data_IF_361017617104
#
_entry.id   IF_361017617104
#
_cell.length_a   1.000
_cell.length_b   1.000
_cell.length_c   1.000
_cell.angle_alpha   90.00
_cell.angle_beta   90.00
_cell.angle_gamma   90.00
#
_symmetry.space_group_name_H-M   'P 1'
#
loop_
_entity.id
_entity.type
_entity.pdbx_description
1 polymer ?
#
# COMPACT_ATOMS: atom_id res chain seq x y z
N UNK A 1 -20.49 -50.50 56.56
CA UNK A 1 -19.53 -49.68 56.74
C UNK A 1 -19.66 -49.87 55.45
N UNK A 2 -19.66 -49.03 54.11
CA UNK A 2 -19.48 -48.05 52.76
C UNK A 2 -19.36 -49.17 51.99
N UNK A 3 -20.57 -48.78 51.03
CA UNK A 3 -20.50 -49.19 49.66
C UNK A 3 -20.65 -47.28 48.95
N UNK A 4 -19.88 -47.01 48.75
CA UNK A 4 -19.78 -45.50 47.53
C UNK A 4 -19.80 -46.48 46.25
N UNK A 5 -21.02 -45.99 45.53
CA UNK A 5 -20.87 -45.48 43.85
C UNK A 5 -21.36 -44.42 43.63
N UNK A 6 -21.04 -43.34 43.65
CA UNK A 6 -21.56 -41.85 42.86
C UNK A 6 -22.00 -42.67 41.36
N UNK A 7 -23.13 -42.19 41.12
CA UNK A 7 -23.59 -42.80 39.93
C UNK A 7 -23.25 -41.32 38.82
N UNK A 8 -22.96 -41.61 37.94
CA UNK A 8 -22.49 -40.85 36.68
C UNK A 8 -23.44 -40.63 35.99
N UNK A 9 -23.86 -39.37 35.72
CA UNK A 9 -25.04 -39.10 35.05
C UNK A 9 -24.69 -37.56 34.33
N UNK A 10 -23.63 -37.27 33.53
CA UNK A 10 -23.98 -36.16 32.59
C UNK A 10 -24.10 -34.56 32.66
N UNK A 11 -22.86 -34.35 32.93
CA UNK A 11 -23.01 -33.03 31.56
C UNK A 11 -23.31 -33.11 30.78
N UNK A 12 -24.79 -33.18 30.81
CA UNK A 12 -25.28 -32.49 29.26
C UNK A 12 -25.51 -31.69 29.21
N UNK A 13 -24.46 -30.99 28.25
CA UNK A 13 -24.25 -30.11 27.18
C UNK A 13 -26.07 -29.57 27.14
N UNK A 14 -26.90 -29.03 27.83
CA UNK A 14 -27.61 -28.39 27.15
C UNK A 14 -27.75 -27.62 26.25
N UNK A 15 -28.24 -28.20 25.01
CA UNK A 15 -27.96 -27.75 23.79
C UNK A 15 -29.86 -27.70 23.32
N UNK A 16 -30.75 -28.00 24.32
CA UNK A 16 -32.72 -28.09 23.73
C UNK A 16 -32.65 -26.58 24.05
N UNK A 17 -31.91 -25.46 24.78
CA UNK A 17 -32.49 -24.49 24.76
C UNK A 17 -31.22 -23.42 24.90
N UNK A 18 -31.32 -22.88 23.83
CA UNK A 18 -30.46 -21.46 23.60
C UNK A 18 -30.87 -20.35 24.62
N UNK A 19 -30.04 -20.21 26.06
CA UNK A 19 -30.49 -18.84 26.71
C UNK A 19 -29.50 -17.68 25.37
N UNK A 20 -30.31 -16.58 25.21
CA UNK A 20 -29.88 -15.76 24.75
C UNK A 20 -29.47 -14.94 25.73
N UNK A 21 -27.53 -14.96 25.71
CA UNK A 21 -26.93 -14.28 26.68
C UNK A 21 -27.36 -13.10 26.94
N UNK A 22 -27.70 -12.13 27.71
CA UNK A 22 -28.45 -11.18 28.05
C UNK A 22 -28.69 -9.96 26.63
N UNK A 23 -29.99 -9.90 26.30
CA UNK A 23 -29.99 -8.34 25.52
C UNK A 23 -29.36 -7.22 25.93
N UNK A 24 -28.15 -6.96 25.09
CA UNK A 24 -27.57 -5.81 24.85
C UNK A 24 -28.75 -5.76 23.37
N UNK A 25 -29.99 -4.82 23.60
CA UNK A 25 -30.15 -3.89 22.22
C UNK A 25 -29.24 -2.57 22.38
N UNK A 26 -28.04 -2.93 22.20
CA UNK A 26 -27.49 -2.11 21.45
C UNK A 26 -27.65 -1.57 19.97
N UNK A 27 -28.30 -0.92 19.54
CA UNK A 27 -28.56 -0.19 18.43
C UNK A 27 -27.72 0.17 17.85
N UNK A 28 -26.46 -0.73 17.03
CA UNK A 28 -25.40 -0.75 16.56
C UNK A 28 -25.54 0.73 15.64
N UNK A 29 -24.77 1.32 15.95
CA UNK A 29 -24.49 2.75 15.44
C UNK A 29 -23.86 2.67 14.05
N UNK A 30 -24.16 3.29 13.08
CA UNK A 30 -23.19 3.95 12.14
C UNK A 30 -21.71 4.50 12.27
N UNK A 31 -20.79 3.91 12.08
CA UNK A 31 -19.50 4.13 12.54
C UNK A 31 -19.00 5.06 11.84
N UNK A 32 -19.62 5.74 10.95
CA UNK A 32 -19.57 7.21 10.21
C UNK A 32 -20.18 8.04 11.01
N UNK A 33 -21.59 7.81 11.19
CA UNK A 33 -22.37 8.94 11.50
C UNK A 33 -23.26 8.78 13.00
N UNK A 34 -22.85 7.78 13.67
CA UNK A 34 -23.29 7.96 14.70
C UNK A 34 -25.29 7.47 14.99
N UNK A 35 -25.25 7.03 13.69
CA UNK A 35 -26.77 7.36 13.74
C UNK A 35 -27.53 5.70 13.91
N UNK A 36 -28.61 5.42 14.80
CA UNK A 36 -29.11 4.43 14.92
C UNK A 36 -29.25 3.67 13.48
N UNK A 37 -28.94 1.96 13.59
CA UNK A 37 -29.21 1.29 12.21
C UNK A 37 -30.58 0.94 12.40
N UNK A 38 -31.61 1.53 11.38
CA UNK A 38 -32.80 0.66 11.46
C UNK A 38 -33.05 0.36 10.33
N UNK A 39 -33.22 -0.79 9.53
CA UNK A 39 -33.50 -1.70 8.68
C UNK A 39 -31.91 -2.35 7.95
N UNK A 40 -31.67 -1.94 7.12
CA UNK A 40 -30.68 -2.51 6.31
C UNK A 40 -29.01 -1.86 6.49
N UNK A 41 -28.21 -2.61 7.22
CA UNK A 41 -27.25 -2.31 6.97
C UNK A 41 -26.16 -2.74 6.15
N UNK A 42 -24.77 -2.34 6.25
CA UNK A 42 -23.60 -2.36 4.82
C UNK A 42 -22.15 -2.74 6.03
N UNK A 43 -21.28 -4.19 5.69
CA UNK A 43 -19.93 -3.76 6.32
C UNK A 43 -19.29 -2.93 5.06
N UNK A 44 -18.53 -1.59 5.25
CA UNK A 44 -17.79 -1.55 4.51
C UNK A 44 -15.71 -1.83 5.23
N UNK A 45 -15.48 -2.85 4.72
CA UNK A 45 -14.50 -3.38 5.07
C UNK A 45 -15.48 -4.16 6.66
N UNK A 46 -14.19 -3.84 7.31
CA UNK A 46 -14.87 -3.74 9.04
C UNK A 46 -15.69 -2.94 10.18
N UNK A 47 -16.12 -2.25 8.80
CA UNK A 47 -16.99 -1.02 9.91
C UNK A 47 -18.21 -0.96 9.58
N UNK A 48 -19.08 -1.09 10.30
CA UNK A 48 -20.43 -1.42 10.53
C UNK A 48 -21.21 0.25 10.14
N UNK A 49 -21.71 0.15 8.76
CA UNK A 49 -22.36 1.45 7.98
C UNK A 49 -23.96 1.62 7.29
N UNK A 50 -24.72 3.25 7.73
CA UNK A 50 -25.93 3.16 6.96
C UNK A 50 -25.67 2.89 5.48
N UNK A 51 -27.00 2.97 5.03
CA UNK A 51 -27.07 3.16 3.08
C UNK A 51 -26.92 4.29 2.98
N UNK A 52 -27.09 5.55 3.46
CA UNK A 52 -26.59 6.84 3.19
C UNK A 52 -25.08 7.03 3.56
N UNK A 53 -24.60 6.40 4.42
CA UNK A 53 -23.10 6.66 4.68
C UNK A 53 -21.87 5.61 3.09
N UNK A 54 -22.77 4.43 2.80
CA UNK A 54 -22.41 3.74 1.88
C UNK A 54 -22.26 4.70 0.67
N UNK A 55 -23.26 5.00 0.02
CA UNK A 55 -23.87 5.99 -0.78
C UNK A 55 -22.60 7.32 -0.81
N UNK A 56 -22.79 8.07 0.45
CA UNK A 56 -21.65 9.58 0.36
C UNK A 56 -20.49 8.79 0.30
N UNK A 57 -19.73 7.53 0.50
CA UNK A 57 -18.42 7.00 0.76
C UNK A 57 -18.52 6.90 -0.36
N UNK A 58 -19.14 5.76 -1.12
CA UNK A 58 -18.58 5.55 -2.93
C UNK A 58 -18.89 6.71 -3.60
N UNK A 59 -19.47 7.45 -3.63
CA UNK A 59 -19.52 8.93 -4.31
C UNK A 59 -17.95 9.52 -4.43
N UNK A 60 -17.30 10.06 -3.13
CA UNK A 60 -16.22 9.99 -2.39
C UNK A 60 -15.23 9.65 -3.42
N UNK A 61 -15.47 7.96 -3.12
CA UNK A 61 -14.30 7.59 -4.11
C UNK A 61 -14.27 7.18 -5.56
N UNK A 62 -15.37 7.39 -5.69
CA UNK A 62 -15.71 7.97 -7.39
C UNK A 62 -15.54 9.04 -8.02
N UNK A 63 -15.23 10.34 -6.60
CA UNK A 63 -15.16 11.61 -7.48
C UNK A 63 -14.24 11.84 -7.77
N UNK A 64 -13.71 12.82 -9.32
CA UNK A 64 -12.56 13.56 -9.09
C UNK A 64 -11.43 12.52 -10.59
N UNK A 65 -11.44 13.47 -11.29
CA UNK A 65 -10.85 13.22 -12.61
C UNK A 65 -9.65 12.32 -12.96
N UNK A 66 -9.86 11.07 -13.74
CA UNK A 66 -8.63 10.50 -13.27
C UNK A 66 -7.19 10.75 -14.05
N UNK A 67 -7.58 11.77 -14.96
CA UNK A 67 -6.24 12.53 -15.50
C UNK A 67 -5.65 13.76 -14.07
N UNK A 68 -6.84 13.90 -13.37
CA UNK A 68 -5.77 15.23 -12.43
C UNK A 68 -4.81 14.26 -11.39
N UNK A 69 -5.89 13.39 -10.88
CA UNK A 69 -4.59 12.07 -9.99
C UNK A 69 -3.29 12.11 -10.79
N UNK A 70 -3.10 11.68 -11.86
CA UNK A 70 -2.32 11.32 -12.34
C UNK A 70 -1.16 12.17 -12.41
N UNK A 71 -1.67 13.33 -12.88
CA UNK A 71 -0.72 14.07 -13.26
C UNK A 71 -0.29 15.69 -11.75
N UNK A 72 -0.95 15.12 -10.33
CA UNK A 72 -0.65 15.28 -9.36
C UNK A 72 0.13 14.06 -8.54
N UNK A 73 -0.05 12.57 -9.03
CA UNK A 73 0.98 11.88 -8.09
C UNK A 73 2.23 12.04 -9.31
N UNK A 74 2.63 11.99 -10.23
CA UNK A 74 4.04 12.21 -10.76
C UNK A 74 4.64 13.97 -10.43
N UNK A 75 3.59 14.63 -10.30
CA UNK A 75 4.18 16.02 -9.56
C UNK A 75 4.82 15.75 -8.18
N UNK A 76 4.12 15.22 -7.59
CA UNK A 76 4.32 14.56 -5.97
C UNK A 76 5.63 13.47 -6.24
N UNK A 77 5.39 12.38 -6.88
CA UNK A 77 6.35 11.30 -6.84
C UNK A 77 7.81 12.04 -7.71
N UNK A 78 8.23 12.96 -8.39
CA UNK A 78 9.44 13.07 -9.10
C UNK A 78 10.37 13.73 -8.12
N UNK A 79 10.01 14.78 -7.15
CA UNK A 79 10.40 15.29 -6.35
C UNK A 79 11.38 14.04 -5.47
N UNK A 80 10.27 13.39 -4.44
CA UNK A 80 10.26 12.62 -3.85
C UNK A 80 11.56 11.67 -4.58
N UNK A 81 11.84 11.28 -5.95
CA UNK A 81 12.53 10.35 -6.40
C UNK A 81 13.95 11.42 -6.58
N UNK A 82 14.18 12.66 -6.52
CA UNK A 82 15.42 13.34 -7.11
C UNK A 82 15.92 12.88 -5.40
N UNK A 83 15.13 14.01 -4.37
CA UNK A 83 15.83 13.63 -3.13
C UNK A 83 15.91 12.19 -2.44
N UNK A 84 15.63 11.41 -3.11
CA UNK A 84 15.50 9.35 -2.79
C UNK A 84 17.12 9.36 -3.41
N UNK A 85 16.92 10.18 -5.11
CA UNK A 85 18.38 9.28 -5.77
C UNK A 85 19.88 10.34 -4.90
N UNK A 86 19.72 11.58 -4.37
CA UNK A 86 20.71 12.26 -3.83
C UNK A 86 20.85 11.64 -2.45
N UNK A 87 19.85 11.11 -1.89
CA UNK A 87 20.24 10.67 -0.44
C UNK A 87 20.60 9.38 -0.67
N UNK A 88 20.82 8.27 -1.68
CA UNK A 88 20.83 7.37 -1.83
C UNK A 88 22.51 7.56 -2.36
N UNK A 89 22.76 8.99 -3.66
CA UNK A 89 24.19 8.78 -4.05
C UNK A 89 25.25 9.70 -2.62
N UNK A 90 24.70 10.49 -1.67
CA UNK A 90 25.44 10.95 -0.54
C UNK A 90 25.76 9.30 0.49
N UNK A 91 25.17 8.43 0.87
CA UNK A 91 25.47 7.58 1.18
C UNK A 91 26.39 6.64 0.86
N UNK A 92 26.09 6.15 -0.42
CA UNK A 92 27.41 5.69 -1.62
C UNK A 92 28.57 6.27 -1.36
N UNK A 93 28.67 7.15 -1.33
CA UNK A 93 29.76 8.70 -1.75
C UNK A 93 30.60 8.37 -0.59
N UNK A 94 30.19 8.24 0.70
CA UNK A 94 30.59 8.81 2.12
C UNK A 94 30.72 7.13 2.61
N UNK A 95 30.00 6.39 2.34
CA UNK A 95 30.50 4.90 2.90
C UNK A 95 31.29 3.82 2.08
N UNK A 96 31.12 3.88 0.91
CA UNK A 96 31.51 3.01 -0.04
C UNK A 96 30.78 1.57 -0.10
N UNK A 97 29.87 1.62 0.45
CA UNK A 97 28.49 0.07 0.80
C UNK A 97 27.66 0.43 0.11
N UNK A 98 27.08 -0.80 -0.57
CA UNK A 98 25.63 -0.25 -1.38
C UNK A 98 24.63 -1.47 -0.52
N UNK A 99 24.16 -0.05 0.31
CA UNK A 99 23.09 -0.61 1.35
C UNK A 99 21.67 -0.76 1.21
N UNK A 100 21.37 -2.07 0.79
CA UNK A 100 20.22 -2.41 0.23
C UNK A 100 18.87 -2.00 1.31
N UNK A 101 19.07 -1.31 2.69
CA UNK A 101 18.11 -0.87 3.36
C UNK A 101 17.54 0.75 3.00
N UNK A 102 19.21 0.94 2.18
CA UNK A 102 18.46 2.86 1.62
C UNK A 102 17.44 2.62 0.54
N UNK A 103 17.13 1.32 -0.27
CA UNK A 103 16.47 1.36 -1.23
C UNK A 103 14.84 0.94 -0.53
N UNK A 104 15.13 0.74 0.19
CA UNK A 104 13.76 0.32 0.61
C UNK A 104 12.82 1.28 1.55
N UNK A 105 13.90 2.42 1.91
CA UNK A 105 13.87 4.04 2.45
C UNK A 105 13.02 4.69 0.93
N UNK A 106 13.92 4.07 0.04
CA UNK A 106 13.69 5.35 -1.17
C UNK A 106 12.00 4.54 -1.59
N UNK A 107 12.10 3.14 -2.41
CA UNK A 107 10.81 2.90 -2.77
C UNK A 107 9.62 3.03 -1.53
N UNK A 108 9.72 3.26 -0.27
CA UNK A 108 8.62 3.47 0.17
C UNK A 108 8.57 5.02 0.23
N UNK A 109 9.30 5.90 0.24
CA UNK A 109 9.07 7.09 0.11
C UNK A 109 8.47 7.91 -1.39
N UNK A 110 9.34 7.24 -2.19
CA UNK A 110 8.56 7.68 -3.72
C UNK A 110 7.21 6.75 -3.84
N UNK A 111 6.74 5.91 -3.48
CA UNK A 111 5.73 5.21 -3.38
C UNK A 111 4.21 5.80 -2.58
N UNK A 112 5.07 6.45 -1.51
CA UNK A 112 4.57 7.32 -0.64
C UNK A 112 4.02 8.90 -0.62
N UNK A 113 4.69 9.26 -1.41
CA UNK A 113 4.66 10.23 -2.65
C UNK A 113 3.25 10.11 -3.80
N UNK A 114 3.58 8.88 -4.47
CA UNK A 114 2.93 8.76 -5.83
C UNK A 114 1.28 8.40 -5.57
N UNK A 115 1.51 7.34 -4.08
CA UNK A 115 0.15 7.26 -3.22
C UNK A 115 -0.79 8.07 -2.86
N UNK A 116 0.03 9.13 -2.18
CA UNK A 116 -0.68 10.28 -1.73
C UNK A 116 -1.20 11.40 -2.95
N UNK A 117 -0.56 11.16 -4.06
CA UNK A 117 -0.89 12.05 -4.95
C UNK A 117 -1.77 11.27 -5.68
N UNK A 118 -2.10 9.99 -5.55
CA UNK A 118 -3.25 9.45 -6.03
C UNK A 118 -4.54 8.98 -5.09
N UNK A 119 -4.55 10.20 -4.25
CA UNK A 119 -5.69 9.72 -3.01
C UNK A 119 -5.48 8.82 -2.43
N UNK A 120 -4.75 7.95 -2.15
CA UNK A 120 -4.91 6.66 -1.87
C UNK A 120 -5.77 5.35 -2.48
N UNK A 121 -5.81 5.87 -3.31
CA UNK A 121 -6.76 4.66 -3.97
C UNK A 121 -5.87 3.67 -4.71
N UNK A 122 -5.03 3.67 -5.28
CA UNK A 122 -4.05 3.03 -5.98
C UNK A 122 -4.03 2.59 -7.36
N UNK A 123 -3.71 1.53 -7.66
CA UNK A 123 -4.18 0.58 -9.05
C UNK A 123 -2.92 1.01 -9.69
N UNK A 124 -3.16 -0.41 -10.79
CA UNK A 124 -1.69 -0.91 -12.02
C UNK A 124 -0.85 0.46 -12.39
N UNK A 125 -1.90 1.43 -12.84
CA UNK A 125 -1.31 3.00 -13.34
C UNK A 125 -0.52 3.41 -12.72
N UNK A 126 -0.48 3.97 -11.19
CA UNK A 126 -0.23 4.23 -10.14
C UNK A 126 1.49 3.28 -9.57
N UNK A 127 0.98 2.29 -10.04
CA UNK A 127 2.21 1.02 -9.37
C UNK A 127 3.21 1.36 -10.55
N UNK A 128 2.90 1.37 -11.69
CA UNK A 128 3.87 1.48 -12.70
C UNK A 128 4.79 2.97 -12.81
N UNK A 129 3.67 3.97 -12.08
CA UNK A 129 4.46 5.26 -12.12
C UNK A 129 5.15 4.97 -11.17
N UNK A 130 4.90 4.51 -9.96
CA UNK A 130 5.93 4.31 -8.33
C UNK A 130 6.95 4.00 -8.61
N UNK A 131 6.90 2.41 -9.67
CA UNK A 131 7.54 1.56 -10.13
C UNK A 131 8.75 2.05 -11.03
N UNK A 132 8.56 2.28 -12.49
CA UNK A 132 9.73 3.43 -13.10
C UNK A 132 10.33 4.97 -12.13
N UNK A 133 9.32 5.48 -11.65
CA UNK A 133 10.25 6.71 -10.64
C UNK A 133 11.29 5.78 -9.83
N UNK A 134 10.81 4.84 -9.11
CA UNK A 134 12.25 4.14 -8.02
C UNK A 134 13.08 3.65 -8.86
N UNK A 135 12.88 3.29 -9.78
CA UNK A 135 13.99 2.56 -10.95
C UNK A 135 14.86 3.70 -11.40
N UNK A 136 14.27 4.99 -12.11
CA UNK A 136 15.00 5.79 -12.36
C UNK A 136 15.57 6.40 -11.66
N UNK A 137 15.57 6.86 -9.88
CA UNK A 137 16.27 6.98 -8.93
C UNK A 137 17.55 6.31 -8.55
N UNK A 138 17.17 4.97 -8.44
CA UNK A 138 18.29 4.24 -8.52
C UNK A 138 19.18 4.15 -9.31
N UNK A 139 18.70 4.14 -10.71
CA UNK A 139 20.02 3.90 -11.76
C UNK A 139 19.82 5.57 -11.89
N UNK A 140 19.73 6.02 -12.08
CA UNK A 140 20.48 8.19 -11.96
C UNK A 140 21.58 7.69 -10.93
N UNK A 141 21.71 6.86 -10.50
CA UNK A 141 22.76 7.27 -8.84
C UNK A 141 24.38 6.34 -10.05
N UNK A 142 24.36 6.21 -10.89
CA UNK A 142 25.31 5.71 -11.79
C UNK A 142 25.72 6.63 -12.45
N UNK A 143 24.84 7.35 -12.67
CA UNK A 143 25.41 8.58 -14.04
C UNK A 143 26.95 8.88 -13.66
N UNK A 144 26.91 9.94 -12.39
CA UNK A 144 28.12 10.51 -12.11
C UNK A 144 29.43 9.52 -12.48
N UNK A 145 29.78 8.19 -12.07
CA UNK A 145 30.17 7.17 -12.33
C UNK A 145 30.74 7.28 -13.92
N UNK A 146 29.85 7.04 -14.35
CA UNK A 146 29.83 7.14 -15.82
C UNK A 146 30.36 8.37 -16.54
N UNK A 147 30.13 9.24 -16.27
CA UNK A 147 30.55 10.83 -16.50
C UNK A 147 31.87 10.78 -16.39
N UNK A 148 32.78 10.56 -15.00
CA UNK A 148 33.88 10.63 -14.52
C UNK A 148 35.00 9.40 -15.71
N UNK A 149 34.03 7.89 -16.09
CA UNK A 149 34.87 7.27 -16.71
C UNK A 149 34.99 7.78 -18.10
N UNK A 150 33.82 8.79 -18.82
CA UNK A 150 33.79 9.47 -20.07
C UNK A 150 34.79 9.90 -20.06
N UNK A 151 35.74 10.77 -19.21
CA UNK A 151 36.47 11.93 -19.57
C UNK A 151 35.42 12.74 -19.57
N UNK A 152 35.97 14.58 -19.73
CA UNK A 152 35.90 15.71 -19.92
C UNK A 152 35.48 16.14 -21.50
N UNK A 153 35.49 15.24 -22.07
CA UNK A 153 34.61 15.29 -23.46
C UNK A 153 33.59 15.00 -23.80
N UNK A 154 32.87 14.87 -22.76
CA UNK A 154 31.62 14.68 -23.40
C UNK A 154 30.66 16.08 -22.78
N UNK A 155 30.08 16.68 -23.76
CA UNK A 155 29.36 18.19 -23.34
C UNK A 155 28.13 17.69 -24.11
N UNK A 156 26.86 18.47 -23.48
CA UNK A 156 25.80 18.64 -24.24
C UNK A 156 24.43 17.54 -23.89
N UNK A 157 23.59 17.92 -24.34
CA UNK A 157 21.94 17.45 -23.82
C UNK A 157 22.40 16.01 -24.66
N UNK A 158 22.53 15.59 -25.69
CA UNK A 158 22.88 14.60 -26.29
C UNK A 158 24.00 13.21 -25.45
N UNK A 159 25.07 14.05 -25.18
CA UNK A 159 25.89 13.09 -24.10
C UNK A 159 24.85 13.07 -22.80
N UNK A 160 24.37 13.93 -22.61
CA UNK A 160 23.79 13.35 -21.00
C UNK A 160 22.51 12.62 -21.14
N UNK A 161 22.07 12.87 -22.76
CA UNK A 161 20.69 11.28 -22.57
C UNK A 161 21.14 9.84 -22.53
N UNK A 162 22.53 10.00 -23.67
CA UNK A 162 23.51 8.71 -23.79
C UNK A 162 23.75 8.16 -22.55
N UNK A 163 24.22 8.74 -21.39
CA UNK A 163 24.70 8.56 -20.19
C UNK A 163 23.98 8.37 -19.26
N UNK A 164 22.44 9.21 -19.26
CA UNK A 164 20.95 8.08 -18.80
C UNK A 164 20.59 7.20 -19.11
N UNK A 165 20.90 6.75 -20.29
CA UNK A 165 20.70 5.60 -21.08
C UNK A 165 21.34 4.39 -20.69
N UNK A 166 22.59 4.89 -20.62
CA UNK A 166 23.63 3.86 -20.53
C UNK A 166 23.71 3.52 -18.29
N UNK A 167 23.39 4.58 -17.85
CA UNK A 167 23.13 4.16 -16.18
C UNK A 167 21.91 3.36 -16.41
N UNK A 168 20.39 3.36 -17.13
CA UNK A 168 19.39 2.72 -16.58
C UNK A 168 19.91 0.88 -17.36
N UNK A 169 20.83 0.60 -18.06
CA UNK A 169 21.05 -0.34 -18.70
C UNK A 169 22.54 -1.33 -17.85
N UNK A 170 22.91 -0.26 -17.27
CA UNK A 170 24.29 -0.68 -16.22
C UNK A 170 23.46 -1.72 -15.35
N UNK A 171 22.97 -1.58 -14.40
CA UNK A 171 22.67 -2.92 -13.37
C UNK A 171 22.83 -4.21 -14.37
N UNK A 172 21.87 -3.90 -15.70
CA UNK A 172 22.11 -5.46 -16.43
C UNK A 172 23.40 -5.91 -16.95
N UNK A 173 24.06 -4.62 -17.30
CA UNK A 173 25.52 -5.17 -18.45
C UNK A 173 26.48 -5.83 -17.69
N UNK A 174 26.50 -5.19 -16.35
CA UNK A 174 27.21 -5.91 -15.19
C UNK A 174 27.40 -7.54 -15.07
N UNK A 175 26.01 -8.16 -15.74
CA UNK A 175 25.38 -9.53 -15.33
C UNK A 175 25.59 -10.18 -13.56
N UNK A 176 26.01 -11.00 -13.17
CA UNK A 176 26.12 -11.30 -12.29
C UNK A 176 26.91 -10.88 -11.20
N UNK A 177 27.78 -10.25 -11.77
CA UNK A 177 28.50 -10.24 -10.65
C UNK A 177 27.96 -8.61 -10.01
N UNK A 178 26.84 -8.15 -10.39
CA UNK A 178 26.21 -7.29 -9.82
C UNK A 178 24.56 -7.99 -9.25
N UNK A 179 24.67 -8.96 -8.43
CA UNK A 179 23.37 -9.71 -7.99
C UNK A 179 22.84 -9.00 -7.21
N UNK A 180 24.17 -8.62 -6.41
CA UNK A 180 23.38 -7.24 -4.99
C UNK A 180 22.18 -6.37 -5.50
N UNK A 181 23.36 -5.46 -6.61
CA UNK A 181 22.30 -4.33 -7.26
C UNK A 181 21.16 -4.76 -7.56
N UNK A 182 20.70 -5.86 -8.14
CA UNK A 182 19.77 -6.40 -8.37
C UNK A 182 18.40 -6.35 -7.89
N UNK A 183 19.37 -7.16 -6.35
CA UNK A 183 18.12 -7.77 -5.24
C UNK A 183 17.53 -6.31 -4.51
N UNK A 184 18.78 -4.96 -4.52
CA UNK A 184 18.19 -3.81 -4.03
C UNK A 184 16.98 -2.95 -4.91
N UNK A 185 17.74 -3.36 -6.27
CA UNK A 185 16.65 -2.55 -6.89
C UNK A 185 15.15 -3.32 -6.85
N UNK A 186 15.22 -5.06 -6.82
CA UNK A 186 13.88 -5.41 -6.93
C UNK A 186 13.81 -4.84 -5.54
N UNK A 187 14.29 -4.82 -4.71
CA UNK A 187 13.28 -4.60 -3.10
C UNK A 187 12.83 -3.72 -2.80
N UNK A 188 13.72 -2.08 -3.54
CA UNK A 188 13.04 -0.63 -3.67
C UNK A 188 11.73 -0.84 -4.65
N UNK A 189 11.92 -1.33 -5.89
CA UNK A 189 10.52 -1.26 -6.62
C UNK A 189 9.41 -2.42 -6.38
N UNK A 190 10.03 -2.54 -5.57
CA UNK A 190 8.09 -4.28 -4.86
C UNK A 190 8.42 -3.60 -4.08
N UNK A 191 8.76 -2.57 -3.14
CA UNK A 191 8.31 -1.56 -1.86
C UNK A 191 7.21 -0.67 -2.75
N UNK A 192 7.74 0.00 -3.71
CA UNK A 192 6.85 0.99 -4.54
C UNK A 192 5.37 -0.03 -4.94
N UNK A 193 6.01 -0.86 -5.40
CA UNK A 193 4.81 -1.45 -5.94
C UNK A 193 3.78 -2.24 -5.23
N UNK A 194 3.86 -2.71 -4.23
CA UNK A 194 3.21 -3.19 -2.80
C UNK A 194 2.55 -1.92 -2.31
N UNK A 195 3.01 -0.73 -2.11
CA UNK A 195 2.17 0.26 -1.67
C UNK A 195 1.00 0.96 -2.38
N UNK A 196 1.18 0.86 -3.85
CA UNK A 196 0.23 1.51 -4.95
C UNK A 196 -0.47 0.28 -5.28
N UNK A 197 -0.94 -0.82 -4.40
CA UNK A 197 -1.95 -1.61 -4.75
C UNK A 197 -3.51 -0.57 -5.02
N UNK A 198 -4.04 -1.07 -5.29
CA UNK A 198 -5.56 -0.54 -5.40
C UNK A 198 -6.37 -0.64 -4.19
N UNK A 199 -6.63 0.13 -3.42
CA UNK A 199 -7.69 0.23 -2.30
C UNK A 199 -9.00 -0.26 -3.13
N UNK A 200 -9.56 -1.03 -2.37
CA UNK A 200 -10.75 -1.96 -2.68
C UNK A 200 -11.39 -1.53 -1.41
N UNK A 201 -12.64 -1.08 -1.55
CA UNK A 201 -13.91 -0.67 -0.65
C UNK A 201 -14.65 -2.09 -0.52
N UNK A 202 -14.32 -2.93 0.22
CA UNK A 202 -15.28 -4.50 0.36
C UNK A 202 -16.75 -3.95 0.80
N UNK A 203 -17.41 -4.11 0.35
CA UNK A 203 -18.93 -3.55 0.29
C UNK A 203 -19.84 -5.20 0.74
N UNK A 204 -19.77 -4.87 1.64
CA UNK A 204 -20.73 -6.50 1.78
C UNK A 204 -22.20 -5.95 2.34
N UNK A 205 -23.09 -7.06 2.33
CA UNK A 205 -24.75 -6.47 2.41
C UNK A 205 -25.36 -6.85 1.08
N UNK A 206 -26.60 -6.18 1.07
CA UNK A 206 -27.55 -5.48 2.16
C UNK A 206 -27.83 -6.94 3.42
N UNK A 207 -27.20 -6.43 4.69
CA UNK A 207 -27.70 -7.11 5.72
C UNK A 207 -28.56 -6.61 6.63
N UNK A 208 -30.31 -7.24 6.77
CA UNK A 208 -31.20 -6.77 7.42
C UNK A 208 -31.40 -7.00 9.29
N UNK A 209 -31.35 -6.26 9.95
CA UNK A 209 -31.45 -6.01 11.07
C UNK A 209 -32.63 -6.56 11.54
N UNK A 210 -32.78 -8.06 11.44
CA UNK A 210 -33.79 -8.81 12.19
C UNK A 210 -34.64 -8.03 13.55
N UNK A 211 -35.54 -7.88 13.74
CA UNK A 211 -36.33 -6.98 14.22
C UNK A 211 -36.47 -8.14 15.73
N UNK A 212 -35.96 -7.96 16.44
CA UNK A 212 -36.42 -9.07 17.63
C UNK A 212 -37.51 -9.15 18.14
N UNK A 213 -38.16 -9.77 17.75
CA UNK A 213 -39.55 -10.03 17.83
C UNK A 213 -40.00 -9.86 18.87
N UNK A 214 -40.73 -8.73 19.34
CA UNK A 214 -41.52 -8.59 20.44
C UNK A 214 -42.50 -9.95 21.03
N UNK A 215 -42.26 -10.55 21.94
CA UNK A 215 -42.83 -11.68 22.72
C UNK A 215 -43.86 -11.11 23.57
#
# INVERSE_FOLDING_TARGET
>A
MTEEKPSEKDDELQFDKAIPAGRSSETSRCTLCDSPLTGQYYKLNENITCTRCKEATEQQFQSGSAGGRLLISLVLGIPAAVVGSGIYYAIMALTGYEIGLVAIVIGFLVGAAVRKGANYRGGWLYQTIAVVLTYMAICSTYMPYIIEGAGQEGGGLFFYLIVFILALISPFLMGFENIIGWIIIGIGVFEAWKMNKKAQLDIQGPFDIKPTATA
#
